data_IF_052907192922
#
_entry.id   IF_052907192922
#
_cell.length_a   1.000
_cell.length_b   1.000
_cell.length_c   1.000
_cell.angle_alpha   90.00
_cell.angle_beta   90.00
_cell.angle_gamma   90.00
#
_symmetry.space_group_name_H-M   'P 1'
#
loop_
_entity.id
_entity.type
_entity.pdbx_description
1 polymer ?
#
# COMPACT_ATOMS: atom_id res chain seq x y z
N UNK A 1 -3.26 33.11 17.27
CA UNK A 1 -3.76 32.04 16.99
C UNK A 1 -3.47 31.23 17.46
N UNK A 2 -4.30 30.41 18.62
CA UNK A 2 -4.23 29.33 19.40
C UNK A 2 -4.50 27.93 19.05
N UNK A 3 -4.16 27.23 18.33
CA UNK A 3 -3.93 25.90 17.91
C UNK A 3 -4.69 24.75 18.98
N UNK A 4 -6.13 24.87 19.73
CA UNK A 4 -6.60 24.16 20.14
C UNK A 4 -6.76 22.74 19.77
N UNK A 5 -5.19 21.55 19.29
CA UNK A 5 -5.60 20.49 19.09
C UNK A 5 -4.88 20.12 20.11
N UNK A 6 -5.34 18.95 20.57
CA UNK A 6 -4.13 18.02 22.06
C UNK A 6 -3.47 17.35 20.92
N UNK A 7 -2.27 17.91 21.91
CA UNK A 7 -1.08 16.77 21.37
C UNK A 7 -1.00 15.54 20.62
N UNK A 8 -2.14 14.75 21.33
CA UNK A 8 -2.16 13.14 20.63
C UNK A 8 -2.96 13.56 19.23
N UNK A 9 -3.77 14.82 19.08
CA UNK A 9 -4.60 14.67 17.86
C UNK A 9 -3.60 14.88 16.77
N UNK A 10 -2.55 15.98 16.88
CA UNK A 10 -1.50 16.12 16.03
C UNK A 10 -0.65 15.48 15.93
N UNK A 11 0.30 14.28 16.55
CA UNK A 11 0.83 13.33 16.48
C UNK A 11 0.06 12.23 15.58
N UNK A 12 -1.37 12.11 16.17
CA UNK A 12 -2.14 11.02 15.15
C UNK A 12 -2.34 11.88 13.72
N UNK A 13 -2.41 13.20 13.34
CA UNK A 13 -2.45 13.57 11.72
C UNK A 13 -1.43 13.33 11.28
N UNK A 14 0.00 13.35 12.03
CA UNK A 14 0.89 13.74 11.78
C UNK A 14 1.71 12.04 11.20
N UNK A 15 1.22 11.10 12.23
CA UNK A 15 0.94 9.59 11.60
C UNK A 15 0.37 9.00 10.46
N UNK A 16 -0.77 9.46 10.73
CA UNK A 16 -1.65 9.52 9.47
C UNK A 16 -1.34 9.97 8.25
N UNK A 17 -0.46 11.22 8.12
CA UNK A 17 -0.26 11.36 6.79
C UNK A 17 1.20 10.40 6.43
N UNK A 18 2.31 10.04 7.10
CA UNK A 18 3.29 9.00 7.30
C UNK A 18 2.93 7.77 7.02
N UNK A 19 1.67 7.02 7.36
CA UNK A 19 0.87 5.86 6.88
C UNK A 19 0.66 5.59 5.42
N UNK A 20 -0.19 7.28 5.09
CA UNK A 20 -0.76 7.12 3.41
C UNK A 20 0.54 7.75 2.69
N UNK A 21 1.43 8.31 3.09
CA UNK A 21 2.69 7.98 2.04
C UNK A 21 3.43 6.86 1.90
N UNK A 22 3.43 6.04 2.89
CA UNK A 22 4.34 4.84 3.07
C UNK A 22 3.01 3.84 1.94
N UNK A 23 1.66 3.74 2.38
CA UNK A 23 0.85 3.24 1.87
C UNK A 23 0.74 3.23 0.36
N UNK A 24 0.88 4.48 -0.29
CA UNK A 24 0.74 5.27 -1.79
C UNK A 24 2.43 4.64 -2.38
N UNK A 25 3.12 5.00 -1.85
CA UNK A 25 4.68 4.60 -2.06
C UNK A 25 4.62 2.84 -2.50
N UNK A 26 4.66 2.39 -0.99
CA UNK A 26 4.45 0.88 -1.16
C UNK A 26 3.81 -0.03 -2.42
N UNK A 27 2.36 0.86 -2.73
CA UNK A 27 2.07 0.41 -3.30
C UNK A 27 2.09 0.86 -4.95
N UNK A 28 1.92 2.24 -5.15
CA UNK A 28 2.58 2.43 -6.73
C UNK A 28 3.71 2.02 -7.16
N UNK A 29 4.82 1.84 -5.99
CA UNK A 29 6.02 1.54 -6.85
C UNK A 29 6.99 0.01 -6.80
N UNK A 30 7.18 -0.24 -8.29
CA UNK A 30 7.00 -1.92 -8.69
C UNK A 30 7.82 -3.02 -7.75
N UNK A 31 8.21 -2.66 -6.46
CA UNK A 31 9.48 -2.96 -6.17
C UNK A 31 9.03 -4.06 -5.11
N UNK A 32 7.99 -4.92 -4.85
CA UNK A 32 7.27 -6.22 -4.41
C UNK A 32 8.69 -7.16 -4.18
N UNK A 33 8.71 -7.88 -5.28
CA UNK A 33 9.76 -9.24 -5.68
C UNK A 33 10.53 -8.61 -6.61
N UNK A 34 11.81 -9.75 -6.10
CA UNK A 34 12.96 -9.02 -7.25
C UNK A 34 13.28 -10.57 -7.81
N UNK A 35 13.43 -10.73 -8.74
CA UNK A 35 13.93 -11.59 -9.80
C UNK A 35 15.00 -11.51 -10.62
N UNK A 36 15.59 -12.79 -11.69
CA UNK A 36 16.53 -12.20 -12.87
C UNK A 36 15.56 -13.06 -14.13
N UNK A 37 15.16 -12.25 -14.87
CA UNK A 37 14.88 -12.69 -16.56
C UNK A 37 15.90 -13.30 -17.27
N UNK A 38 15.82 -14.36 -17.40
CA UNK A 38 16.83 -14.84 -18.46
C UNK A 38 18.47 -14.92 -17.53
N UNK A 39 18.22 -14.85 -15.96
CA UNK A 39 20.07 -14.93 -15.40
C UNK A 39 20.42 -13.68 -15.34
N UNK A 40 20.02 -12.62 -16.22
CA UNK A 40 20.95 -11.73 -16.62
C UNK A 40 20.43 -9.80 -16.16
N UNK A 41 19.19 -10.28 -16.46
CA UNK A 41 18.62 -8.66 -15.89
C UNK A 41 17.69 -8.80 -14.47
N UNK A 42 17.65 -8.01 -13.57
CA UNK A 42 17.10 -8.08 -12.62
C UNK A 42 15.41 -7.78 -12.95
N UNK A 43 14.38 -8.51 -12.15
CA UNK A 43 13.30 -8.08 -12.77
C UNK A 43 12.51 -7.84 -11.63
N UNK A 44 11.64 -7.07 -11.61
CA UNK A 44 10.47 -6.31 -10.53
C UNK A 44 8.91 -6.37 -10.65
N UNK A 45 8.44 -6.95 -9.84
CA UNK A 45 6.90 -7.20 -10.21
C UNK A 45 6.22 -6.67 -8.60
N UNK A 46 5.10 -5.68 -8.81
CA UNK A 46 4.07 -5.58 -7.91
C UNK A 46 3.09 -6.36 -8.59
N UNK A 47 1.81 -5.96 -7.71
CA UNK A 47 0.48 -6.18 -8.07
C UNK A 47 -0.25 -5.58 -9.56
N UNK A 48 -0.03 -4.69 -10.15
CA UNK A 48 -0.21 -4.27 -11.16
C UNK A 48 1.00 -3.27 -12.29
N UNK A 49 2.10 -3.41 -11.74
CA UNK A 49 3.41 -2.63 -12.69
C UNK A 49 4.46 -3.77 -12.54
N UNK A 50 5.30 -3.36 -13.61
CA UNK A 50 6.31 -4.35 -13.11
C UNK A 50 7.90 -3.80 -14.05
N UNK A 51 9.02 -4.02 -13.89
CA UNK A 51 9.99 -3.17 -14.23
C UNK A 51 10.83 -4.14 -15.26
N UNK A 52 11.36 -4.33 -16.34
CA UNK A 52 12.48 -4.88 -16.93
C UNK A 52 11.91 -6.33 -17.82
N UNK A 53 10.75 -6.37 -18.73
CA UNK A 53 9.96 -6.71 -19.55
C UNK A 53 9.86 -7.22 -20.79
N UNK A 54 9.88 -8.62 -20.91
CA UNK A 54 9.93 -9.08 -22.32
C UNK A 54 9.12 -8.61 -23.34
N UNK A 55 9.62 -7.66 -24.46
CA UNK A 55 8.70 -7.14 -25.36
C UNK A 55 8.95 -7.35 -27.06
N UNK A 56 8.06 -7.79 -27.81
CA UNK A 56 8.14 -8.00 -29.35
C UNK A 56 8.16 -7.00 -29.98
N UNK A 57 9.41 -6.60 -30.71
CA UNK A 57 9.43 -5.30 -31.46
C UNK A 57 9.17 -5.39 -32.65
N UNK A 58 8.27 -4.63 -33.68
CA UNK A 58 7.93 -4.74 -35.53
C UNK A 58 8.65 -5.79 -35.81
N UNK A 59 9.97 -5.90 -35.86
CA UNK A 59 10.52 -7.15 -36.58
C UNK A 59 10.46 -8.36 -35.48
N UNK A 60 9.62 -9.11 -35.23
CA UNK A 60 9.24 -9.91 -34.12
C UNK A 60 10.46 -10.53 -33.14
N UNK A 61 11.14 -9.68 -33.13
CA UNK A 61 12.22 -10.30 -32.24
C UNK A 61 12.06 -10.18 -30.56
N UNK A 62 12.27 -10.50 -29.76
CA UNK A 62 12.06 -10.33 -28.56
C UNK A 62 13.36 -9.54 -27.84
N UNK A 63 12.97 -8.15 -27.15
CA UNK A 63 13.81 -7.44 -26.54
C UNK A 63 13.87 -7.34 -25.18
N UNK A 64 14.62 -7.26 -24.13
CA UNK A 64 14.09 -6.32 -23.15
C UNK A 64 14.01 -5.26 -22.74
N UNK A 65 13.33 -4.69 -23.09
CA UNK A 65 12.75 -3.25 -21.83
C UNK A 65 13.24 -3.42 -20.85
N UNK A 66 13.98 -2.21 -20.93
CA UNK A 66 14.83 -1.90 -19.24
C UNK A 66 14.07 -1.02 -18.53
N UNK A 67 12.67 -0.82 -18.90
CA UNK A 67 11.70 0.38 -18.03
C UNK A 67 10.83 -0.50 -17.40
N UNK A 68 9.94 0.51 -16.35
CA UNK A 68 9.19 0.32 -15.02
C UNK A 68 7.40 0.64 -16.44
N UNK A 69 6.72 -0.01 -16.57
CA UNK A 69 5.76 -0.28 -17.31
C UNK A 69 4.05 -0.75 -15.90
N UNK A 70 3.31 -0.22 -16.23
CA UNK A 70 1.82 -0.48 -16.38
C UNK A 70 1.19 -1.42 -17.22
N UNK A 71 0.81 -2.44 -16.43
CA UNK A 71 -0.47 -3.65 -17.66
C UNK A 71 -1.18 -2.30 -18.35
N UNK A 72 -1.79 -2.64 -19.43
CA UNK A 72 -2.04 -1.62 -20.38
C UNK A 72 -3.68 -1.49 -19.67
N UNK A 73 -4.28 -2.95 -19.98
CA UNK A 73 -5.94 -2.90 -18.58
C UNK A 73 -6.04 -3.72 -18.10
N UNK A 74 -6.31 -4.17 -16.51
CA UNK A 74 -6.94 -4.41 -15.54
C UNK A 74 -6.40 -5.87 -15.89
N UNK A 75 -7.39 -6.27 -17.15
CA UNK A 75 -7.53 -7.72 -17.46
C UNK A 75 -6.32 -8.01 -17.73
N UNK A 76 -5.21 -7.60 -18.34
CA UNK A 76 -3.52 -7.56 -18.76
C UNK A 76 -2.45 -8.57 -17.15
N UNK A 77 -3.38 -7.84 -16.36
CA UNK A 77 -2.71 -8.37 -14.91
C UNK A 77 -2.78 -10.32 -15.01
N UNK A 78 -1.34 -10.55 -15.01
CA UNK A 78 -0.86 -12.11 -15.34
C UNK A 78 -2.11 -12.97 -14.36
N UNK A 79 -2.68 -12.62 -13.06
CA UNK A 79 -2.83 -13.33 -12.19
C UNK A 79 -4.25 -13.04 -11.39
N UNK A 80 -5.20 -13.50 -11.51
CA UNK A 80 -6.48 -13.13 -10.74
C UNK A 80 -6.63 -12.80 -9.46
N UNK A 81 -5.38 -13.27 -8.81
CA UNK A 81 -4.68 -12.97 -7.59
C UNK A 81 -4.10 -11.78 -7.41
N UNK A 82 -3.89 -11.12 -8.23
CA UNK A 82 -2.55 -9.27 -8.57
C UNK A 82 -4.03 -8.52 -8.78
N UNK A 83 -4.64 -8.99 -9.41
CA UNK A 83 -5.67 -8.26 -9.71
C UNK A 83 -6.72 -8.03 -8.64
N UNK A 84 -7.21 -9.01 -7.40
CA UNK A 84 -7.69 -8.83 -6.58
C UNK A 84 -6.58 -7.56 -5.24
N UNK A 85 -5.43 -8.43 -5.15
CA UNK A 85 -4.72 -7.79 -4.18
C UNK A 85 -4.48 -6.55 -4.78
N UNK A 86 -4.74 -5.91 -5.75
CA UNK A 86 -4.31 -4.28 -6.93
C UNK A 86 -5.69 -3.61 -6.30
N UNK A 87 -6.71 -4.24 -6.31
CA UNK A 87 -7.87 -3.84 -6.05
C UNK A 87 -8.18 -3.27 -4.24
N UNK A 88 -7.96 -4.30 -3.36
CA UNK A 88 -7.83 -4.15 -1.94
C UNK A 88 -6.55 -3.40 -1.59
N UNK A 89 -5.34 -3.35 -1.96
CA UNK A 89 -4.55 -2.83 -1.58
C UNK A 89 -4.33 -1.07 -1.95
N UNK A 90 -4.97 -1.18 -3.37
CA UNK A 90 -5.35 0.48 -3.97
C UNK A 90 -6.67 0.97 -2.95
N UNK A 91 -7.27 0.34 -3.05
CA UNK A 91 -8.78 0.51 -1.94
C UNK A 91 -8.24 1.28 -0.64
N UNK A 92 -7.45 0.21 -0.08
CA UNK A 92 -7.20 0.96 0.93
C UNK A 92 -6.38 1.84 1.12
N UNK A 93 -4.69 1.96 0.50
CA UNK A 93 -4.20 3.48 0.24
C UNK A 93 -4.94 4.30 -0.20
N UNK A 94 -6.41 4.45 -0.78
CA UNK A 94 -6.91 5.70 -0.88
C UNK A 94 -7.61 5.86 -0.24
N UNK A 95 -7.88 5.50 0.99
CA UNK A 95 -8.79 5.51 2.25
C UNK A 95 -7.95 6.28 3.00
N UNK A 96 -6.55 5.42 2.99
CA UNK A 96 -5.60 6.07 4.17
C UNK A 96 -5.19 7.88 3.66
N UNK A 97 -4.99 7.86 2.20
CA UNK A 97 -4.94 9.24 1.81
C UNK A 97 -5.73 10.07 2.23
N UNK A 98 -7.07 9.62 1.69
CA UNK A 98 -8.33 10.68 1.97
C UNK A 98 -8.24 10.94 3.86
N UNK A 99 -8.13 9.80 4.57
CA UNK A 99 -8.58 10.14 5.87
C UNK A 99 -6.98 11.34 6.30
N UNK A 100 -6.12 10.84 5.98
CA UNK A 100 -4.43 11.59 6.00
C UNK A 100 -5.47 13.05 5.49
N UNK A 101 -5.45 13.49 4.27
CA UNK A 101 -6.11 14.86 3.86
C UNK A 101 -6.81 15.59 4.87
N UNK A 102 -7.92 14.92 5.44
CA UNK A 102 -9.05 15.44 5.65
C UNK A 102 -8.23 15.62 7.36
N UNK A 103 -7.98 14.55 7.86
CA UNK A 103 -7.14 15.04 9.31
C UNK A 103 -6.14 16.07 9.16
N UNK A 104 -5.03 16.67 8.17
CA UNK A 104 -4.80 17.39 8.01
C UNK A 104 -5.13 18.97 7.88
N UNK A 105 -6.39 18.42 7.17
CA UNK A 105 -6.72 19.87 7.01
C UNK A 105 -8.31 20.32 7.78
N UNK A 106 -8.51 19.47 8.92
CA UNK A 106 -8.71 19.35 10.22
C UNK A 106 -7.86 19.87 11.08
N UNK A 107 -6.80 20.19 10.89
CA UNK A 107 -5.84 20.83 11.86
C UNK A 107 -5.75 22.22 11.57
N UNK A 108 -6.14 22.78 10.18
CA UNK A 108 -5.84 23.79 9.86
C UNK A 108 -7.34 24.82 9.95
N UNK A 109 -8.39 23.94 10.05
CA UNK A 109 -9.87 24.74 10.11
C UNK A 109 -10.07 24.17 11.29
N UNK A 110 -10.27 24.60 12.88
CA UNK A 110 -10.58 25.01 13.92
C UNK A 110 -11.94 24.39 14.03
N UNK A 111 -12.89 24.31 13.36
CA UNK A 111 -13.90 24.10 13.14
C UNK A 111 -14.60 22.13 13.06
N UNK A 112 -13.74 21.24 13.11
CA UNK A 112 -14.94 20.67 12.27
C UNK A 112 -14.51 19.18 13.73
N UNK A 113 -13.88 19.14 14.47
CA UNK A 113 -13.31 17.56 15.15
C UNK A 113 -14.14 17.51 16.58
N UNK A 114 -15.46 16.64 16.33
CA UNK A 114 -16.13 16.26 17.64
C UNK A 114 -15.22 14.95 18.25
N UNK A 115 -15.33 14.15 18.69
CA UNK A 115 -14.92 12.68 19.46
C UNK A 115 -15.94 11.57 18.52
N UNK A 116 -16.43 11.92 17.93
CA UNK A 116 -17.05 10.89 17.04
C UNK A 116 -16.59 11.03 15.88
N UNK A 117 -16.19 12.04 14.95
CA UNK A 117 -15.51 12.07 13.89
C UNK A 117 -14.23 11.48 14.08
N UNK A 118 -13.27 11.39 15.30
CA UNK A 118 -12.12 11.14 15.19
C UNK A 118 -12.10 9.19 15.46
N UNK A 119 -13.65 9.34 16.09
CA UNK A 119 -13.38 7.60 16.49
C UNK A 119 -13.86 7.17 15.05
N UNK A 120 -14.76 7.77 13.96
CA UNK A 120 -14.92 7.36 12.79
C UNK A 120 -13.70 6.83 11.77
N UNK A 121 -13.06 7.90 11.95
CA UNK A 121 -11.98 8.35 11.12
C UNK A 121 -10.65 7.15 11.40
N UNK A 122 -11.09 7.06 12.77
CA UNK A 122 -9.87 5.72 13.35
C UNK A 122 -10.02 4.48 12.59
N UNK A 123 -11.70 4.78 12.81
CA UNK A 123 -12.18 2.76 12.71
C UNK A 123 -12.26 2.45 11.00
N UNK A 124 -11.83 3.66 10.14
CA UNK A 124 -11.71 4.06 9.03
C UNK A 124 -10.39 3.20 8.48
N UNK A 125 -9.19 4.50 9.16
CA UNK A 125 -7.83 3.63 9.26
C UNK A 125 -7.80 2.16 9.09
N UNK A 126 -8.35 1.64 10.43
CA UNK A 126 -8.74 0.37 10.49
C UNK A 126 -9.08 -0.96 9.86
N UNK A 127 -10.07 -0.21 8.72
CA UNK A 127 -10.45 -0.76 7.82
C UNK A 127 -9.59 -0.89 6.77
N UNK A 128 -8.73 0.35 6.61
CA UNK A 128 -8.35 0.29 5.38
C UNK A 128 -6.67 -0.89 5.64
N UNK A 129 -6.02 -0.58 6.75
CA UNK A 129 -5.02 -1.28 7.13
C UNK A 129 -5.84 -3.52 6.99
N UNK A 130 -6.67 -3.13 7.14
CA UNK A 130 -7.11 -4.71 7.02
C UNK A 130 -7.71 -5.00 5.21
N UNK A 131 -7.99 -4.00 4.72
CA UNK A 131 -7.77 -4.15 3.26
C UNK A 131 -6.42 -4.43 2.77
N UNK A 132 -5.57 -3.32 2.94
CA UNK A 132 -3.41 -4.07 2.81
C UNK A 132 -3.22 -4.54 2.97
N UNK A 133 -3.64 -5.24 3.73
CA UNK A 133 -3.42 -6.48 5.17
C UNK A 133 -3.83 -7.74 3.85
N UNK A 134 -5.21 -7.82 3.56
CA UNK A 134 -5.57 -9.04 2.70
C UNK A 134 -5.51 -8.92 1.39
N UNK A 135 -4.70 -7.69 0.83
CA UNK A 135 -3.88 -7.70 -0.46
C UNK A 135 -2.93 -8.07 -0.38
N UNK A 136 -1.55 -7.55 0.70
CA UNK A 136 -0.42 -8.22 0.55
C UNK A 136 -0.45 -9.76 0.84
N UNK A 137 -1.52 -10.34 1.54
CA UNK A 137 -1.98 -11.70 1.76
C UNK A 137 -2.05 -12.75 0.47
N UNK A 138 -2.88 -11.86 -0.29
CA UNK A 138 -3.39 -12.77 -1.45
C UNK A 138 -2.13 -12.41 -2.55
N UNK A 139 -1.37 -11.46 -2.80
CA UNK A 139 -0.15 -11.63 -3.31
C UNK A 139 0.05 -12.62 -3.98
N UNK A 140 1.23 -13.34 -2.51
CA UNK A 140 1.72 -14.29 -2.68
C UNK A 140 1.61 -15.46 -3.42
N UNK A 141 -0.42 -15.88 -3.51
CA UNK A 141 -1.31 -16.97 -4.08
C UNK A 141 -0.91 -16.47 -5.64
N UNK A 142 -0.74 -15.45 -6.31
CA UNK A 142 -0.60 -14.94 -7.57
C UNK A 142 1.19 -15.98 -7.86
N UNK A 143 1.79 -16.09 -7.34
CA UNK A 143 3.41 -16.42 -7.81
C UNK A 143 3.41 -17.91 -8.88
N UNK A 144 2.57 -18.35 -8.94
CA UNK A 144 2.43 -19.69 -9.47
C UNK A 144 2.17 -18.78 -11.12
N UNK A 145 2.29 -18.27 -11.74
CA UNK A 145 2.20 -17.27 -12.48
C UNK A 145 3.23 -17.50 -13.95
N UNK A 146 3.12 -17.45 -15.04
CA UNK A 146 4.54 -17.66 -15.88
C UNK A 146 5.30 -16.06 -15.73
N UNK A 147 5.00 -15.05 -15.97
CA UNK A 147 6.08 -14.09 -15.52
C UNK A 147 6.80 -14.42 -14.51
N UNK A 148 6.21 -14.72 -13.24
CA UNK A 148 6.83 -15.13 -11.75
C UNK A 148 7.92 -16.46 -11.98
N UNK A 149 7.31 -17.38 -12.47
CA UNK A 149 8.43 -18.88 -12.85
C UNK A 149 9.69 -18.39 -13.92
N UNK A 150 8.96 -17.66 -15.07
CA UNK A 150 10.56 -17.09 -16.13
C UNK A 150 11.28 -16.24 -15.03
N UNK A 151 11.17 -15.35 -14.28
CA UNK A 151 12.17 -14.67 -13.29
C UNK A 151 12.47 -15.20 -12.23
N UNK A 152 11.93 -16.28 -11.74
CA UNK A 152 12.03 -16.80 -10.17
C UNK A 152 12.71 -18.17 -10.36
N UNK A 153 12.20 -18.83 -11.14
CA UNK A 153 12.67 -20.20 -11.86
C UNK A 153 11.55 -20.77 -11.64
N UNK A 154 11.24 -22.90 -12.05
CA UNK A 154 10.18 -23.46 -12.13
C UNK A 154 9.88 -24.05 -10.90
N UNK A 155 10.66 -23.75 -9.82
CA UNK A 155 10.56 -24.15 -8.29
C UNK A 155 9.52 -23.58 -7.68
N UNK A 156 8.80 -21.86 -8.27
CA UNK A 156 8.07 -20.73 -7.79
C UNK A 156 6.92 -21.29 -7.99
N UNK A 157 5.68 -20.96 -6.58
CA UNK A 157 4.95 -21.30 -6.50
C UNK A 157 4.08 -20.53 -5.49
N UNK A 158 2.30 -20.69 -4.87
CA UNK A 158 1.84 -20.12 -4.30
C UNK A 158 2.37 -20.39 -2.63
N UNK A 159 2.87 -19.01 -2.14
CA UNK A 159 3.74 -18.83 -1.23
C UNK A 159 5.07 -19.40 -1.38
N UNK A 160 6.10 -19.59 -2.55
CA UNK A 160 7.08 -20.09 -2.44
C UNK A 160 7.67 -19.46 -3.54
N UNK A 161 8.67 -18.30 -3.31
CA UNK A 161 9.15 -17.25 -4.29
C UNK A 161 10.55 -17.75 -5.02
N UNK A 162 10.82 -18.72 -4.62
CA UNK A 162 11.67 -19.92 -5.50
C UNK A 162 13.02 -19.18 -5.56
N UNK A 163 13.51 -18.79 -6.61
CA UNK A 163 15.20 -18.31 -6.48
C UNK A 163 15.15 -16.61 -6.23
N UNK A 164 13.89 -15.28 -6.10
CA UNK A 164 13.50 -14.46 -5.67
C UNK A 164 13.66 -13.78 -4.71
N UNK A 165 13.86 -12.89 -4.57
CA UNK A 165 13.76 -12.03 -2.97
C UNK A 165 12.45 -11.41 -2.72
N UNK A 166 12.00 -10.65 -1.89
CA UNK A 166 11.18 -9.97 -1.10
C UNK A 166 11.80 -8.57 -1.50
N UNK A 167 11.16 -7.12 -2.06
CA UNK A 167 11.83 -6.35 -2.48
C UNK A 167 11.36 -5.14 -0.88
N UNK A 168 11.16 -3.93 -1.40
CA UNK A 168 11.15 -3.09 -0.14
C UNK A 168 10.15 -2.76 -0.04
N UNK A 169 9.28 -2.43 -1.21
CA UNK A 169 8.07 -2.13 -0.96
C UNK A 169 7.04 -2.58 -0.45
N UNK A 170 7.21 -4.19 -0.27
CA UNK A 170 6.29 -4.84 0.88
C UNK A 170 6.75 -4.52 2.68
N UNK A 171 8.01 -4.07 2.55
CA UNK A 171 8.03 -3.71 4.08
C UNK A 171 7.72 -1.86 4.16
N UNK A 172 7.76 -1.60 3.06
CA UNK A 172 6.74 0.25 3.34
C UNK A 172 5.38 -0.31 3.51
N UNK A 173 4.55 -1.01 3.18
CA UNK A 173 3.28 -1.48 2.85
C UNK A 173 3.12 -2.11 4.72
N UNK A 174 3.86 -3.07 4.93
CA UNK A 174 4.23 -3.66 6.40
C UNK A 174 3.70 -2.88 7.75
N UNK A 175 4.91 -1.57 7.73
CA UNK A 175 5.39 -0.51 8.14
C UNK A 175 3.62 0.07 8.27
N UNK A 176 3.18 0.50 6.99
CA UNK A 176 1.99 1.35 6.84
C UNK A 176 1.33 0.89 7.63
N UNK A 177 0.80 -0.28 7.60
CA UNK A 177 -0.05 -1.56 8.15
C UNK A 177 -0.55 -1.05 9.87
N UNK A 178 1.25 -1.12 10.34
CA UNK A 178 1.51 -1.17 11.68
C UNK A 178 0.96 0.13 12.32
N UNK A 179 1.30 1.26 11.53
CA UNK A 179 0.87 2.58 11.36
C UNK A 179 -0.23 3.05 11.49
N UNK A 180 -1.10 2.60 10.54
CA UNK A 180 -2.48 2.59 10.34
C UNK A 180 -3.51 2.27 11.93
N UNK A 181 -2.99 0.87 12.56
CA UNK A 181 -3.55 0.22 13.62
C UNK A 181 -2.84 0.99 15.03
N UNK A 182 -1.89 1.64 15.00
CA UNK A 182 -0.86 2.34 15.61
C UNK A 182 -2.31 4.00 15.62
N UNK A 183 -2.46 4.70 14.82
CA UNK A 183 -3.78 5.94 14.36
C UNK A 183 -4.72 5.41 15.10
N UNK A 184 -5.87 4.42 14.57
CA UNK A 184 -6.96 3.54 15.39
C UNK A 184 -6.42 3.88 16.76
N UNK A 185 -5.90 3.25 17.49
CA UNK A 185 -5.61 3.08 18.70
C UNK A 185 -5.63 4.60 19.68
N UNK A 186 -5.04 5.44 18.54
CA UNK A 186 -4.65 6.81 19.17
C UNK A 186 -6.17 7.49 19.00
N UNK A 187 -6.92 7.32 17.67
CA UNK A 187 -8.20 7.89 17.67
C UNK A 187 -9.51 7.61 18.67
N UNK A 188 -9.14 6.17 19.41
CA UNK A 188 -9.78 6.06 20.63
C UNK A 188 -9.54 6.49 22.12
N UNK A 189 -7.95 6.70 21.99
CA UNK A 189 -7.18 7.46 23.54
C UNK A 189 -7.73 9.08 23.49
N UNK A 190 -7.84 9.43 21.98
CA UNK A 190 -7.60 10.94 21.58
C UNK A 190 -9.42 10.92 22.23
N UNK A 191 -10.46 10.11 22.30
CA UNK A 191 -11.55 10.04 22.58
C UNK A 191 -12.27 10.10 24.05
N UNK A 192 -11.23 9.47 24.90
CA UNK A 192 -11.23 9.50 26.45
C UNK A 192 -10.89 10.23 27.28
N UNK A 193 -10.22 11.15 26.82
CA UNK A 193 -9.78 12.42 27.45
C UNK A 193 -11.25 13.42 27.28
N UNK A 194 -11.65 13.63 29.22
CA UNK A 194 -12.99 13.28 29.36
C UNK A 194 -13.54 14.87 29.37
N UNK A 195 -14.91 15.06 28.93
CA UNK A 195 -15.61 15.81 28.98
C UNK A 195 -15.65 17.80 29.31
N UNK A 196 -14.66 17.78 29.83
CA UNK A 196 -14.03 18.67 30.57
C UNK A 196 -12.67 19.40 29.64
N UNK A 197 -12.10 18.66 28.42
CA UNK A 197 -11.16 18.82 27.96
C UNK A 197 -11.53 19.16 26.65
N UNK A 198 -12.57 18.81 26.20
CA UNK A 198 -13.17 19.17 24.93
C UNK A 198 -13.52 20.47 25.34
N UNK A 199 -13.09 21.75 25.43
CA UNK A 199 -13.82 22.80 24.79
C UNK A 199 -12.47 23.39 23.78
N UNK A 200 -12.72 23.08 22.73
CA UNK A 200 -11.95 24.27 21.58
C UNK A 200 -13.05 25.23 21.25
#
# INVERSE_FOLDING_TARGET
MASSLTAIGFIWSVLSIVAAILCCSGFYLPFWIQGRLLGKVDAYFSSFRRCNYPSVNSRGTVEIVEECGRYTSFWDIPSHWWQASTILVGTGSALSLLIAVTATAACCLTYVIHAYTAKFAGSLQLFAALLILAGTAVYPVGWDNREVRESCGNTSHIYKLGSCQVAWSLYLLAAAILLLIVCFGLSFWTSRVGVGSFRI
#
